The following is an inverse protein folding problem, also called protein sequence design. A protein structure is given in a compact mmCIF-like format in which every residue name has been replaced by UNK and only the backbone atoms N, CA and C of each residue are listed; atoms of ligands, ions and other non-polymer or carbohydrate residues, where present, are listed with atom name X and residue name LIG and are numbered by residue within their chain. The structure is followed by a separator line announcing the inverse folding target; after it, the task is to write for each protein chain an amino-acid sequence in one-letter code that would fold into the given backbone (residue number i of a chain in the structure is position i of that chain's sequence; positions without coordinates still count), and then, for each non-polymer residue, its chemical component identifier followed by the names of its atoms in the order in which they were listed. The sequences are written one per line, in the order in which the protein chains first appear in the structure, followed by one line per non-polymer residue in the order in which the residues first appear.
data_IF_963674836911
#
_entry.id   IF_963674836911
#
_cell.length_a   1.000
_cell.length_b   1.000
_cell.length_c   1.000
_cell.angle_alpha   90.00
_cell.angle_beta   90.00
_cell.angle_gamma   90.00
#
_symmetry.space_group_name_H-M   'P 1'
#
loop_
_entity.id
_entity.type
_entity.pdbx_description
1 polymer ?
#
# COMPACT_ATOMS: atom_id res chain seq x y z
N UNK A 1 -7.36 19.29 -15.98
CA UNK A 1 -8.35 18.53 -16.70
C UNK A 1 -7.59 17.22 -17.69
N UNK A 2 -5.87 17.77 -17.68
CA UNK A 2 -5.34 16.32 -18.51
C UNK A 2 -4.42 15.55 -17.95
N UNK A 3 -4.14 15.61 -16.31
CA UNK A 3 -3.27 14.84 -15.58
C UNK A 3 -4.39 13.40 -14.54
N UNK A 4 -5.70 13.72 -14.70
CA UNK A 4 -6.80 12.38 -14.09
C UNK A 4 -6.96 11.50 -15.70
N UNK A 5 -6.49 12.03 -16.64
CA UNK A 5 -6.34 10.50 -17.82
C UNK A 5 -5.16 9.56 -17.65
N UNK A 6 -4.27 10.20 -16.85
CA UNK A 6 -2.99 9.23 -16.75
C UNK A 6 -3.27 8.32 -15.81
N UNK A 7 -3.73 8.66 -14.44
CA UNK A 7 -3.73 7.74 -13.56
C UNK A 7 -5.30 6.31 -13.74
N UNK A 8 -6.00 7.32 -14.55
CA UNK A 8 -7.23 6.02 -15.41
C UNK A 8 -6.51 5.28 -16.26
N UNK A 9 -5.77 6.08 -17.31
CA UNK A 9 -4.67 5.02 -18.70
C UNK A 9 -3.95 4.19 -17.66
N UNK A 10 -3.44 3.99 -15.99
CA UNK A 10 -2.76 3.09 -15.77
C UNK A 10 -3.00 2.51 -14.60
N UNK A 11 -4.40 2.90 -14.64
CA UNK A 11 -5.31 1.79 -13.80
C UNK A 11 -5.19 1.35 -12.40
N UNK A 12 -4.49 2.98 -11.52
CA UNK A 12 -4.02 2.68 -10.28
C UNK A 12 -5.62 3.33 -9.48
N UNK A 13 -6.48 3.50 -9.88
CA UNK A 13 -7.80 3.78 -9.12
C UNK A 13 -8.96 3.44 -9.94
N UNK A 14 -8.77 1.87 -9.97
CA UNK A 14 -10.13 1.23 -10.13
C UNK A 14 -9.81 -0.59 -8.97
N UNK A 15 -10.70 -0.64 -9.08
CA UNK A 15 -10.30 -2.44 -8.27
C UNK A 15 -9.63 -2.20 -6.88
N UNK A 16 -8.96 -2.73 -6.78
CA UNK A 16 -8.04 -3.13 -5.30
C UNK A 16 -7.60 -1.67 -4.97
N UNK A 17 -7.04 -0.72 -5.98
CA UNK A 17 -5.88 0.25 -5.53
C UNK A 17 -7.13 0.98 -4.82
N UNK A 18 -8.80 1.42 -4.78
CA UNK A 18 -9.26 2.02 -4.20
C UNK A 18 -9.74 1.86 -2.55
N UNK A 19 -9.37 0.40 -2.44
CA UNK A 19 -8.93 -0.06 -0.74
C UNK A 19 -8.14 0.51 -0.37
N UNK A 20 -6.79 0.51 -0.66
CA UNK A 20 -5.28 1.11 -0.09
C UNK A 20 -4.45 0.79 -1.42
N UNK A 21 -3.79 2.20 -0.81
CA UNK A 21 -2.64 2.11 -1.82
C UNK A 21 -1.65 1.16 -2.19
N UNK A 22 -1.45 0.32 -1.08
CA UNK A 22 -0.68 -0.44 -1.33
C UNK A 22 -0.70 -1.97 -1.27
N UNK A 23 -1.61 -3.08 -2.20
CA UNK A 23 -2.55 -3.78 -2.10
C UNK A 23 -1.81 -4.97 -2.33
N UNK A 24 -0.60 -4.96 -2.77
CA UNK A 24 0.34 -5.99 -2.70
C UNK A 24 1.04 -6.51 -1.40
N UNK A 25 1.65 -5.28 -0.47
CA UNK A 25 2.07 -5.34 0.46
C UNK A 25 1.02 -5.69 1.73
N UNK A 26 -0.10 -5.73 1.64
CA UNK A 26 -0.82 -5.79 2.36
C UNK A 26 -1.32 -7.07 1.83
N UNK A 27 -1.62 -7.95 0.55
CA UNK A 27 -1.66 -9.55 0.14
C UNK A 27 -1.01 -10.11 1.05
N UNK A 28 0.94 -9.44 0.80
CA UNK A 28 1.75 -10.20 1.65
C UNK A 28 1.50 -10.45 3.06
N UNK A 29 1.61 -9.52 3.48
CA UNK A 29 1.12 -9.13 5.19
C UNK A 29 -0.24 -10.07 5.63
N UNK A 30 -1.24 -9.89 4.86
CA UNK A 30 -2.32 -11.24 4.78
C UNK A 30 -2.05 -13.21 4.70
N UNK A 31 -1.02 -13.25 3.47
CA UNK A 31 -0.55 -14.76 3.20
C UNK A 31 -0.06 -14.98 4.65
N UNK A 32 0.99 -13.96 5.16
CA UNK A 32 2.09 -14.44 6.18
C UNK A 32 1.03 -14.66 7.59
N UNK A 33 0.17 -13.93 8.05
CA UNK A 33 -0.69 -13.93 9.04
C UNK A 33 -1.45 -15.02 8.97
N UNK A 34 -2.20 -15.54 7.61
CA UNK A 34 -2.35 -16.48 7.79
C UNK A 34 -1.85 -17.85 7.89
N UNK A 35 -0.27 -17.88 7.43
CA UNK A 35 0.31 -19.07 7.95
C UNK A 35 0.95 -18.63 9.18
N UNK A 36 1.31 -17.48 9.91
CA UNK A 36 1.40 -17.75 11.13
C UNK A 36 0.39 -17.78 12.52
N UNK A 37 -1.33 -17.71 11.89
CA UNK A 37 -1.96 -18.26 12.39
C UNK A 37 -2.16 -19.80 12.42
N UNK A 38 -1.97 -20.54 11.43
CA UNK A 38 -2.18 -21.77 11.33
C UNK A 38 -0.79 -22.75 11.46
N UNK A 39 0.28 -22.10 12.05
CA UNK A 39 0.88 -22.33 12.94
C UNK A 39 0.77 -22.25 14.40
N UNK A 40 -0.07 -21.12 15.02
CA UNK A 40 -0.15 -21.29 16.74
C UNK A 40 0.76 -20.47 17.36
N UNK A 41 1.66 -19.73 16.38
CA UNK A 41 2.93 -19.02 17.13
C UNK A 41 2.04 -17.57 17.88
N UNK A 42 2.13 -17.38 18.54
CA UNK A 42 1.27 -16.28 19.30
C UNK A 42 2.61 -15.00 19.19
N UNK A 43 3.63 -15.47 19.39
CA UNK A 43 4.65 -14.49 19.37
C UNK A 43 5.26 -13.88 17.72
N UNK A 44 4.56 -14.74 16.88
CA UNK A 44 4.67 -14.43 15.23
C UNK A 44 3.88 -13.00 14.81
N UNK A 45 2.73 -12.93 15.99
CA UNK A 45 1.67 -11.93 15.39
C UNK A 45 2.39 -10.60 15.61
N UNK A 46 3.29 -10.38 17.19
CA UNK A 46 4.23 -8.88 17.03
C UNK A 46 5.31 -8.73 16.07
N UNK A 47 5.84 -9.65 15.37
CA UNK A 47 6.53 -9.39 14.18
C UNK A 47 5.80 -9.39 13.03
N UNK A 48 4.25 -9.21 12.65
CA UNK A 48 3.72 -8.48 11.81
C UNK A 48 3.56 -6.64 11.92
N UNK A 49 3.51 -6.53 13.47
CA UNK A 49 3.90 -5.28 13.86
C UNK A 49 4.93 -4.64 13.04
N UNK A 50 6.27 -5.44 13.34
CA UNK A 50 7.38 -4.50 13.07
C UNK A 50 7.16 -4.49 11.74
N UNK A 51 6.61 -5.49 10.89
CA UNK A 51 6.63 -5.76 9.69
C UNK A 51 5.68 -4.56 8.55
N UNK A 52 4.71 -4.33 9.60
CA UNK A 52 4.07 -2.80 8.94
C UNK A 52 4.31 -1.81 9.07
N UNK A 53 5.60 -1.65 10.12
CA UNK A 53 6.53 -0.53 10.58
C UNK A 53 7.57 -0.34 9.65
N UNK A 54 8.27 -1.44 9.29
CA UNK A 54 9.26 -2.01 8.36
C UNK A 54 9.22 -1.50 7.03
N UNK A 55 7.68 -1.64 6.79
CA UNK A 55 7.34 -1.57 4.90
C UNK A 55 7.31 0.05 4.62
N UNK A 56 6.63 0.53 5.79
CA UNK A 56 6.01 1.43 5.92
C UNK A 56 7.38 2.64 5.44
N UNK A 57 8.40 2.53 6.23
CA UNK A 57 9.40 3.24 6.54
C UNK A 57 10.13 3.46 5.34
N UNK A 58 10.56 1.76 4.75
CA UNK A 58 11.70 1.80 3.91
C UNK A 58 11.31 1.26 2.57
N UNK A 59 9.40 0.61 2.37
CA UNK A 59 9.44 0.58 1.41
C UNK A 59 8.37 1.55 0.60
N UNK A 60 7.32 1.54 1.65
CA UNK A 60 6.13 2.73 0.85
C UNK A 60 6.47 4.25 0.73
N UNK A 61 7.30 4.54 1.26
CA UNK A 61 7.54 6.47 2.15
C UNK A 61 8.62 6.10 0.65
N UNK A 62 9.15 5.42 0.60
CA UNK A 62 10.62 5.40 -0.88
C UNK A 62 9.70 6.00 -2.30
N UNK A 63 8.68 4.78 -2.03
CA UNK A 63 8.04 4.41 -3.45
C UNK A 63 6.68 5.52 -3.77
N UNK A 64 6.09 6.32 -2.53
CA UNK A 64 5.33 7.46 -2.25
C UNK A 64 6.00 8.66 -2.91
N UNK A 65 7.04 8.98 -2.41
CA UNK A 65 8.09 10.15 -3.07
C UNK A 65 8.86 10.02 -4.62
N UNK A 66 8.76 8.71 -4.86
CA UNK A 66 8.86 8.82 -6.31
C UNK A 66 7.79 8.94 -7.36
N UNK A 67 6.70 8.36 -6.69
CA UNK A 67 5.06 8.32 -7.18
C UNK A 67 4.60 9.90 -7.56
N UNK A 68 5.27 10.54 -6.17
CA UNK A 68 4.74 12.21 -6.27
C UNK A 68 5.38 12.79 -7.11
N UNK A 69 6.68 12.70 -7.39
CA UNK A 69 7.56 12.65 -8.44
C UNK A 69 7.01 12.41 -9.89
N UNK A 70 6.85 11.55 -10.23
CA UNK A 70 5.81 10.95 -11.64
C UNK A 70 4.61 11.35 -12.27
N UNK A 71 3.59 11.72 -10.98
CA UNK A 71 2.43 12.20 -11.29
C UNK A 71 1.81 13.58 -10.58
N UNK A 72 2.75 13.78 -9.64
CA UNK A 72 3.02 15.46 -9.40
C UNK A 72 1.55 15.66 -8.52
N UNK A 73 0.84 16.34 -9.00
CA UNK A 73 -0.77 16.85 -7.94
C UNK A 73 -1.50 15.41 -7.98
N UNK A 74 -1.86 15.28 -9.32
CA UNK A 74 -3.00 13.77 -9.27
C UNK A 74 -2.39 12.86 -8.09
N UNK A 75 -1.40 11.93 -7.89
CA UNK A 75 -0.86 11.23 -6.61
C UNK A 75 -1.40 11.78 -5.35
N UNK A 76 -1.19 13.13 -4.86
CA UNK A 76 -1.08 13.41 -3.94
C UNK A 76 -2.88 13.60 -3.42
N UNK A 77 -3.76 14.20 -4.53
CA UNK A 77 -4.71 13.96 -4.62
C UNK A 77 -5.64 12.34 -4.15
N UNK A 78 -4.60 11.52 -5.01
CA UNK A 78 -4.91 10.29 -4.88
C UNK A 78 -5.12 9.95 -3.39
N UNK A 79 -3.53 10.31 -2.51
CA UNK A 79 -3.35 9.97 -1.31
C UNK A 79 -4.02 10.78 -0.35
N UNK A 80 -4.95 11.68 -0.42
CA UNK A 80 -5.67 12.10 0.59
C UNK A 80 -7.18 10.78 0.05
N UNK A 81 -7.57 10.60 -0.97
CA UNK A 81 -8.67 9.53 -0.67
C UNK A 81 -8.52 8.55 -0.29
N UNK A 82 -7.26 7.45 -0.58
CA UNK A 82 -7.02 6.53 -0.23
C UNK A 82 -5.70 6.07 0.65
N UNK A 83 -5.93 5.44 1.93
CA UNK A 83 -5.15 5.35 2.99
C UNK A 83 -3.82 4.20 2.57
N UNK A 84 -2.78 4.30 3.22
CA UNK A 84 -1.27 3.75 3.26
C UNK A 84 -1.97 2.23 3.10
N UNK A 85 -2.72 1.63 4.24
CA UNK A 85 -3.17 0.42 4.80
C UNK A 85 -4.41 0.60 5.31
N UNK A 86 -5.44 -0.27 4.35
CA UNK A 86 -6.90 -0.41 4.05
C UNK A 86 -7.10 1.10 4.17
#
# INVERSE_FOLDING_TARGET
MRSVHILTGIGITTGVYNYTRNPMYLGMALIGLAYTYYKMHILGLLFWVVYFLYMTRFQIIPEEKALIKIFEDDYKEYCIKVRRWI
#
